data_IF_245748988606
#
_entry.id   IF_245748988606
#
_cell.length_a   1.000
_cell.length_b   1.000
_cell.length_c   1.000
_cell.angle_alpha   90.00
_cell.angle_beta   90.00
_cell.angle_gamma   90.00
#
_symmetry.space_group_name_H-M   'P 1'
#
loop_
_entity.id
_entity.type
_entity.pdbx_description
1 polymer ?
#
# COMPACT_ATOMS: atom_id res chain seq x y z
N UNK A 1 -36.87 45.68 2.00
CA UNK A 1 -36.90 44.81 1.93
C UNK A 1 -36.71 44.11 0.93
N UNK A 2 -35.71 43.16 1.38
CA UNK A 2 -35.15 42.14 0.48
C UNK A 2 -35.44 40.54 0.93
N UNK A 3 -36.09 39.59 0.60
CA UNK A 3 -36.08 38.42 0.83
C UNK A 3 -34.87 37.08 0.60
N UNK A 4 -35.12 36.27 2.23
CA UNK A 4 -34.35 35.27 2.08
C UNK A 4 -34.50 34.75 0.98
N UNK A 5 -33.42 33.49 0.65
CA UNK A 5 -34.21 32.15 -0.35
C UNK A 5 -34.30 30.99 0.91
N UNK A 6 -35.38 30.50 1.30
CA UNK A 6 -35.78 29.28 1.47
C UNK A 6 -35.07 28.35 1.20
N UNK A 7 -34.28 27.43 2.15
CA UNK A 7 -33.81 25.99 1.75
C UNK A 7 -34.90 25.08 1.44
N UNK A 8 -34.54 24.23 0.69
CA UNK A 8 -35.61 23.31 -0.06
C UNK A 8 -34.79 21.69 1.23
N UNK A 9 -35.67 20.79 1.35
CA UNK A 9 -34.86 19.52 1.92
C UNK A 9 -34.90 18.63 1.30
N UNK A 10 -33.27 18.11 1.22
CA UNK A 10 -32.49 17.28 0.25
C UNK A 10 -33.03 15.74 -0.21
N UNK A 11 -34.68 15.66 0.94
CA UNK A 11 -35.45 14.13 0.65
C UNK A 11 -35.89 13.75 -0.81
N UNK A 12 -35.51 14.51 -1.93
CA UNK A 12 -36.20 14.30 -3.28
C UNK A 12 -35.71 14.77 -4.54
N UNK A 13 -34.21 13.27 -4.17
CA UNK A 13 -33.44 13.53 -5.79
C UNK A 13 -34.34 11.80 -6.49
N UNK A 14 -35.12 11.78 -7.47
CA UNK A 14 -35.20 10.36 -7.96
C UNK A 14 -34.06 9.86 -8.62
N UNK A 15 -34.06 8.48 -7.84
CA UNK A 15 -33.26 7.69 -8.27
C UNK A 15 -34.11 6.57 -9.71
N UNK A 16 -33.29 7.49 -10.71
CA UNK A 16 -33.93 6.40 -11.77
C UNK A 16 -33.89 5.17 -11.87
N UNK A 17 -35.00 4.24 -11.49
CA UNK A 17 -34.75 2.83 -11.45
C UNK A 17 -34.84 2.47 -12.79
N UNK A 18 -33.43 2.00 -13.58
CA UNK A 18 -33.32 1.24 -15.17
C UNK A 18 -33.41 -0.03 -14.47
N UNK A 19 -34.47 -0.82 -15.25
CA UNK A 19 -34.88 -2.00 -14.95
C UNK A 19 -33.70 -2.90 -15.73
N UNK A 20 -32.76 -3.42 -15.32
CA UNK A 20 -31.74 -4.08 -16.17
C UNK A 20 -32.41 -5.56 -15.99
N UNK A 21 -32.62 -6.03 -16.99
CA UNK A 21 -33.25 -7.59 -17.25
C UNK A 21 -31.70 -8.01 -17.40
N UNK A 22 -31.60 -9.41 -16.86
CA UNK A 22 -30.73 -10.60 -16.71
C UNK A 22 -30.60 -10.49 -18.08
N UNK A 23 -29.24 -10.68 -18.46
CA UNK A 23 -28.86 -11.49 -19.85
C UNK A 23 -28.94 -13.60 -19.20
N UNK A 24 -29.38 -13.98 -19.95
CA UNK A 24 -29.73 -15.13 -20.02
C UNK A 24 -27.53 -16.10 -20.18
N UNK A 25 -27.41 -16.66 -19.96
CA UNK A 25 -26.27 -17.08 -20.71
C UNK A 25 -26.18 -17.38 -21.51
N UNK A 26 -25.68 -17.51 -22.35
CA UNK A 26 -25.15 -18.02 -23.59
C UNK A 26 -23.84 -18.76 -23.27
N UNK A 27 -24.17 -19.81 -23.83
CA UNK A 27 -23.16 -21.80 -24.15
C UNK A 27 -21.65 -20.64 -24.84
N UNK A 28 -21.05 -21.22 -24.81
CA UNK A 28 -19.43 -21.00 -25.52
C UNK A 28 -19.54 -21.38 -27.10
N UNK A 29 -19.30 -20.57 -27.98
CA UNK A 29 -19.04 -21.22 -29.60
C UNK A 29 -18.27 -21.83 -29.58
N UNK A 30 -18.39 -23.22 -30.50
CA UNK A 30 -17.39 -24.16 -30.73
C UNK A 30 -16.00 -23.65 -31.60
N UNK A 31 -16.02 -22.59 -32.29
CA UNK A 31 -15.27 -22.29 -33.55
C UNK A 31 -13.73 -21.70 -32.84
N UNK A 32 -13.68 -21.85 -31.93
CA UNK A 32 -12.55 -20.87 -31.55
C UNK A 32 -11.53 -21.44 -30.23
N UNK A 33 -10.19 -22.79 -30.00
CA UNK A 33 -10.20 -22.95 -29.24
C UNK A 33 -9.06 -21.64 -28.57
N UNK A 34 -8.99 -21.61 -27.24
CA UNK A 34 -8.15 -20.82 -26.21
C UNK A 34 -6.84 -21.84 -26.79
N UNK A 35 -5.54 -20.80 -26.29
CA UNK A 35 -4.16 -21.15 -26.43
C UNK A 35 -3.98 -21.93 -25.20
N UNK A 36 -3.17 -22.92 -25.27
CA UNK A 36 -3.28 -23.90 -24.38
C UNK A 36 -2.18 -22.73 -23.43
N UNK A 37 -2.26 -22.99 -22.05
CA UNK A 37 -1.07 -22.59 -21.30
C UNK A 37 0.60 -23.34 -21.67
N UNK A 38 1.82 -22.32 -21.64
CA UNK A 38 2.71 -22.60 -21.92
C UNK A 38 3.61 -23.27 -21.08
N UNK A 39 3.58 -25.04 -21.20
CA UNK A 39 4.11 -25.35 -19.59
C UNK A 39 5.60 -25.10 -19.98
N UNK A 40 6.11 -24.41 -18.94
CA UNK A 40 7.49 -24.50 -18.94
C UNK A 40 8.17 -25.47 -17.83
N UNK A 41 9.32 -26.14 -19.16
CA UNK A 41 9.86 -27.35 -18.71
C UNK A 41 10.74 -26.77 -17.88
N UNK A 42 10.70 -27.28 -16.35
CA UNK A 42 11.74 -27.50 -15.61
C UNK A 42 12.78 -27.90 -15.44
N UNK A 43 13.54 -27.72 -15.94
CA UNK A 43 14.73 -28.46 -16.16
C UNK A 43 15.72 -28.40 -14.65
N UNK A 44 15.76 -29.81 -14.30
CA UNK A 44 16.63 -30.18 -13.15
C UNK A 44 17.76 -29.82 -14.05
N UNK A 45 18.59 -29.54 -13.72
CA UNK A 45 20.23 -29.76 -13.62
C UNK A 45 20.77 -30.47 -12.72
N UNK A 46 21.22 -31.77 -12.57
CA UNK A 46 21.78 -32.13 -11.09
C UNK A 46 23.12 -31.94 -11.43
N UNK A 47 23.39 -30.96 -10.12
CA UNK A 47 25.08 -31.28 -10.05
C UNK A 47 25.50 -32.76 -9.78
N UNK A 48 26.80 -33.16 -10.17
CA UNK A 48 27.71 -34.17 -9.75
C UNK A 48 28.58 -33.33 -8.03
N UNK A 49 28.02 -33.55 -7.08
CA UNK A 49 28.04 -33.36 -5.63
C UNK A 49 26.48 -32.99 -4.97
N UNK A 50 25.83 -33.54 -4.15
CA UNK A 50 24.66 -33.66 -3.77
C UNK A 50 24.16 -32.32 -2.22
N UNK A 51 24.38 -30.58 -3.20
CA UNK A 51 24.39 -29.73 -2.26
C UNK A 51 23.77 -28.46 -3.18
N UNK A 52 22.52 -28.09 -2.47
CA UNK A 52 21.71 -27.09 -3.15
C UNK A 52 22.20 -25.55 -2.82
N UNK A 53 22.37 -24.68 -3.67
CA UNK A 53 22.90 -23.36 -3.32
C UNK A 53 22.71 -22.53 -4.91
N UNK A 54 21.73 -21.46 -4.72
CA UNK A 54 21.47 -20.37 -5.61
C UNK A 54 22.77 -19.79 -6.02
N UNK A 55 23.13 -19.55 -7.72
CA UNK A 55 24.11 -18.62 -7.80
C UNK A 55 23.45 -17.39 -8.36
N UNK A 56 23.86 -16.25 -7.48
CA UNK A 56 23.65 -15.01 -8.13
C UNK A 56 24.74 -14.70 -9.08
N UNK A 57 24.22 -14.16 -10.08
CA UNK A 57 25.41 -13.21 -11.21
C UNK A 57 26.43 -13.83 -12.03
N UNK A 58 26.27 -13.81 -13.11
CA UNK A 58 27.48 -13.50 -14.06
C UNK A 58 27.36 -12.31 -14.95
N UNK A 59 28.49 -11.73 -14.56
CA UNK A 59 29.11 -10.16 -15.37
C UNK A 59 30.70 -11.04 -16.14
N UNK A 60 30.17 -10.86 -17.20
CA UNK A 60 31.28 -11.49 -18.21
C UNK A 60 32.54 -10.48 -18.20
N UNK A 61 33.67 -10.22 -17.72
CA UNK A 61 34.55 -9.40 -17.71
C UNK A 61 35.60 -10.19 -19.09
N UNK A 62 36.54 -9.10 -19.81
CA UNK A 62 37.66 -9.31 -20.01
C UNK A 62 38.57 -8.51 -20.49
N UNK A 63 40.22 -8.76 -21.03
CA UNK A 63 40.97 -8.15 -20.07
C UNK A 63 41.90 -6.79 -21.08
N UNK A 64 42.36 -6.48 -19.83
CA UNK A 64 43.33 -5.39 -20.49
C UNK A 64 45.09 -5.04 -19.76
N UNK A 65 46.08 -5.12 -19.89
CA UNK A 65 47.39 -6.03 -19.53
C UNK A 65 47.84 -3.92 -19.46
N UNK A 66 48.82 -4.02 -18.20
CA UNK A 66 49.93 -3.51 -18.29
C UNK A 66 50.69 -3.03 -16.94
N UNK A 67 51.91 -3.58 -16.58
CA UNK A 67 53.11 -3.14 -15.88
C UNK A 67 54.56 -2.73 -16.52
N UNK A 68 55.32 -2.37 -16.10
CA UNK A 68 55.75 -2.02 -14.60
C UNK A 68 56.76 -0.72 -14.27
N UNK A 69 56.78 -0.66 -12.70
CA UNK A 69 58.10 -0.46 -11.98
C UNK A 69 58.32 -0.17 -11.19
N UNK A 70 59.71 -0.74 -10.41
CA UNK A 70 59.83 -0.73 -9.05
C UNK A 70 60.53 0.74 -8.50
N UNK A 71 60.43 0.84 -7.63
CA UNK A 71 61.99 1.10 -6.27
C UNK A 71 61.12 2.17 -4.85
N UNK A 72 61.54 0.90 -4.33
CA UNK A 72 62.59 1.22 -2.98
C UNK A 72 62.06 1.55 -1.72
N UNK A 73 62.68 1.97 -0.56
CA UNK A 73 63.57 0.64 -0.08
C UNK A 73 63.38 0.91 2.00
N UNK A 74 63.98 0.09 2.87
CA UNK A 74 63.77 0.33 4.01
C UNK A 74 63.22 -0.47 4.91
N UNK A 75 63.04 -1.39 5.58
CA UNK A 75 64.43 -1.87 6.24
C UNK A 75 64.25 -1.24 7.92
N UNK A 76 63.82 -2.61 8.98
CA UNK A 76 63.55 -1.76 10.34
C UNK A 76 63.39 -3.02 11.10
N UNK A 77 64.15 -3.89 11.67
CA UNK A 77 64.38 -5.04 12.75
C UNK A 77 63.32 -5.35 13.30
N UNK A 78 63.61 -7.02 13.41
CA UNK A 78 62.94 -7.72 14.48
C UNK A 78 62.72 -7.30 16.01
N UNK A 79 62.04 -7.44 17.15
CA UNK A 79 62.15 -7.82 18.26
C UNK A 79 61.13 -8.65 18.59
N UNK A 80 61.64 -9.95 19.02
CA UNK A 80 61.01 -11.56 19.54
C UNK A 80 60.43 -10.92 20.80
N UNK A 81 58.87 -11.51 21.11
CA UNK A 81 59.16 -11.06 22.72
C UNK A 81 57.67 -12.37 22.85
N UNK A 82 58.44 -13.19 22.69
CA UNK A 82 57.39 -14.71 23.66
C UNK A 82 56.37 -14.55 24.72
N UNK A 83 55.48 -13.96 24.80
CA UNK A 83 54.46 -14.18 26.27
C UNK A 83 53.31 -14.70 25.98
N UNK A 84 53.31 -16.28 26.72
CA UNK A 84 52.23 -17.16 26.87
C UNK A 84 51.17 -16.71 27.28
N UNK A 85 49.82 -17.00 25.83
CA UNK A 85 48.63 -17.09 26.07
C UNK A 85 47.99 -18.39 26.75
N UNK A 86 47.36 -18.37 27.97
CA UNK A 86 47.02 -19.35 28.58
C UNK A 86 45.71 -19.36 27.58
N UNK A 87 44.48 -20.47 27.38
CA UNK A 87 43.62 -20.50 27.05
C UNK A 87 42.55 -19.85 27.77
N UNK A 88 41.78 -18.78 26.64
CA UNK A 88 40.39 -18.06 27.75
C UNK A 88 39.56 -18.70 28.35
N UNK A 89 38.69 -19.09 29.55
CA UNK A 89 37.57 -19.95 29.70
C UNK A 89 36.15 -19.47 28.47
N UNK A 90 35.76 -20.21 27.78
CA UNK A 90 34.61 -20.01 27.00
C UNK A 90 33.30 -19.84 27.72
N UNK A 91 33.22 -18.72 27.99
CA UNK A 91 31.60 -18.29 27.93
C UNK A 91 30.59 -19.06 27.67
N UNK A 92 29.77 -19.60 28.65
CA UNK A 92 28.76 -20.46 27.35
C UNK A 92 27.55 -19.59 28.13
N UNK A 93 27.22 -19.21 26.68
CA UNK A 93 26.12 -18.71 26.46
C UNK A 93 24.93 -19.54 26.34
N UNK A 94 23.99 -19.95 27.38
CA UNK A 94 22.96 -20.52 27.09
C UNK A 94 21.89 -19.61 26.40
N UNK A 95 21.42 -19.69 24.80
CA UNK A 95 20.70 -19.48 24.07
C UNK A 95 19.39 -19.59 24.84
N UNK A 96 18.16 -19.18 25.67
CA UNK A 96 16.76 -18.62 25.78
C UNK A 96 16.34 -19.69 24.95
N UNK A 97 15.70 -20.84 24.76
CA UNK A 97 15.20 -21.53 23.54
C UNK A 97 13.38 -21.55 23.83
N UNK A 98 13.36 -19.95 24.08
CA UNK A 98 11.75 -19.83 23.68
C UNK A 98 11.50 -19.80 22.55
N UNK A 99 10.78 -20.53 22.22
CA UNK A 99 10.01 -20.41 20.48
C UNK A 99 8.53 -20.25 21.41
N UNK A 100 8.85 -18.95 21.39
CA UNK A 100 7.17 -18.18 21.24
C UNK A 100 6.52 -18.28 19.90
N UNK A 101 5.80 -19.30 20.34
CA UNK A 101 4.65 -19.27 19.27
C UNK A 101 3.74 -18.38 19.22
N UNK A 102 3.30 -17.90 17.87
CA UNK A 102 2.94 -16.68 17.92
C UNK A 102 1.49 -16.52 18.89
N UNK A 103 1.06 -15.84 19.52
CA UNK A 103 0.11 -15.65 20.59
C UNK A 103 -1.74 -15.21 19.18
N UNK A 104 -2.25 -16.51 18.80
CA UNK A 104 -3.11 -16.14 17.75
C UNK A 104 -4.24 -15.49 19.11
N UNK A 105 -4.57 -13.99 19.14
CA UNK A 105 -5.28 -13.43 19.73
C UNK A 105 -6.61 -13.94 19.31
N UNK A 106 -7.90 -14.63 19.74
CA UNK A 106 -8.76 -15.01 19.17
C UNK A 106 -9.82 -13.81 20.06
N UNK A 107 -10.79 -13.08 19.42
CA UNK A 107 -11.23 -12.26 19.92
C UNK A 107 -12.55 -13.12 20.27
N UNK A 108 -12.63 -13.07 21.69
CA UNK A 108 -13.61 -14.04 22.42
C UNK A 108 -15.28 -12.97 22.08
N UNK A 109 -15.99 -13.84 22.21
CA UNK A 109 -17.46 -13.76 22.23
C UNK A 109 -17.67 -12.29 22.47
N UNK A 110 -18.60 -11.43 21.03
CA UNK A 110 -19.15 -10.11 21.49
C UNK A 110 -20.44 -10.44 22.23
N UNK A 111 -20.54 -9.52 23.68
CA UNK A 111 -22.43 -9.87 24.22
C UNK A 111 -23.03 -9.27 22.98
N UNK A 112 -24.20 -9.47 22.78
CA UNK A 112 -25.38 -9.81 21.94
C UNK A 112 -26.42 -8.69 22.13
N UNK A 113 -25.81 -7.50 22.38
CA UNK A 113 -26.65 -5.97 23.37
C UNK A 113 -26.01 -4.74 23.50
N UNK A 114 -24.99 -4.89 22.68
CA UNK A 114 -24.33 -3.74 22.82
C UNK A 114 -24.64 -2.70 21.00
N UNK A 115 -25.51 -1.48 21.17
CA UNK A 115 -25.20 -0.84 19.74
C UNK A 115 -23.85 -0.75 19.82
N UNK A 116 -22.88 -0.97 19.30
CA UNK A 116 -21.55 -1.16 19.46
C UNK A 116 -20.73 -0.74 18.18
N UNK A 117 -20.34 -0.07 18.11
CA UNK A 117 -19.39 0.31 16.96
C UNK A 117 -18.28 -0.57 16.78
N UNK A 118 -18.17 -1.18 15.75
CA UNK A 118 -17.24 -2.48 15.81
C UNK A 118 -16.18 -2.30 14.47
N UNK A 119 -14.88 -2.01 14.97
CA UNK A 119 -13.76 -2.16 14.07
C UNK A 119 -13.15 -3.35 13.12
N UNK A 120 -13.54 -3.09 12.03
CA UNK A 120 -13.46 -4.05 10.90
C UNK A 120 -11.78 -4.17 10.28
N UNK A 121 -11.40 -2.80 10.35
CA UNK A 121 -10.10 -2.37 9.16
C UNK A 121 -9.95 -1.05 9.79
N UNK A 122 -8.02 -1.27 10.09
CA UNK A 122 -7.46 0.17 9.87
C UNK A 122 -6.14 -0.17 8.79
N UNK A 123 -6.45 1.75 8.19
CA UNK A 123 -5.11 1.59 7.49
C UNK A 123 -4.61 2.85 7.67
N UNK A 124 -3.07 2.79 7.60
CA UNK A 124 -2.37 4.17 7.86
C UNK A 124 -1.50 4.25 6.64
N UNK A 125 -1.46 5.23 5.66
CA UNK A 125 -0.39 5.56 4.58
C UNK A 125 0.69 7.07 4.76
N UNK A 126 1.38 6.74 4.45
CA UNK A 126 2.21 8.49 3.88
C UNK A 126 2.84 8.30 2.85
N UNK A 127 2.39 9.49 2.21
CA UNK A 127 3.37 10.44 0.85
C UNK A 127 3.71 11.15 1.25
N UNK A 128 5.04 11.16 0.72
CA UNK A 128 5.95 12.21 0.20
C UNK A 128 5.41 13.37 -0.63
N UNK A 129 5.21 14.48 -0.20
CA UNK A 129 4.54 15.69 -0.94
C UNK A 129 5.35 16.34 -2.06
N UNK A 130 6.74 15.73 -2.72
CA UNK A 130 7.57 16.16 -3.40
C UNK A 130 7.65 15.43 -4.66
N UNK A 131 7.18 14.05 -4.17
CA UNK A 131 6.50 12.95 -5.12
C UNK A 131 5.75 13.33 -6.40
N UNK A 132 4.27 13.41 -4.88
CA UNK A 132 2.96 13.95 -5.50
C UNK A 132 3.19 15.06 -6.66
N UNK A 133 4.06 15.88 -6.17
CA UNK A 133 4.12 17.20 -7.34
C UNK A 133 5.12 16.60 -8.50
N UNK A 134 6.22 15.83 -8.15
CA UNK A 134 6.74 15.81 -9.54
C UNK A 134 6.07 14.57 -10.62
N UNK A 135 4.97 13.96 -9.76
CA UNK A 135 4.32 13.35 -10.51
C UNK A 135 3.25 14.02 -11.28
N UNK A 136 2.52 14.83 -10.85
CA UNK A 136 1.53 15.71 -11.23
C UNK A 136 2.17 16.59 -12.42
N UNK A 137 3.60 17.25 -12.04
CA UNK A 137 3.91 17.75 -13.34
C UNK A 137 4.33 17.07 -14.13
N UNK A 138 4.69 16.07 -14.32
CA UNK A 138 5.73 14.98 -15.43
C UNK A 138 4.33 14.02 -16.25
N UNK A 139 3.39 14.06 -15.58
CA UNK A 139 1.95 13.12 -15.97
C UNK A 139 0.69 14.04 -15.44
N UNK A 140 0.25 15.07 -16.47
CA UNK A 140 -0.83 16.14 -16.09
C UNK A 140 -2.12 14.77 -16.12
N UNK A 141 -2.12 13.68 -16.78
CA UNK A 141 -3.48 12.81 -17.09
C UNK A 141 -3.97 11.95 -15.70
N UNK A 142 -2.09 12.24 -14.93
CA UNK A 142 -2.43 11.57 -13.70
C UNK A 142 -3.70 12.14 -12.29
N UNK A 143 -3.81 13.61 -12.54
CA UNK A 143 -4.88 14.61 -12.15
C UNK A 143 -6.35 13.67 -12.66
N UNK A 144 -6.59 13.85 -13.60
CA UNK A 144 -8.09 13.36 -13.87
C UNK A 144 -8.31 11.52 -13.82
N UNK A 145 -6.90 10.96 -13.92
CA UNK A 145 -7.33 9.43 -13.19
C UNK A 145 -7.57 9.50 -11.83
N UNK A 146 -6.73 10.03 -11.01
CA UNK A 146 -6.69 9.69 -9.49
C UNK A 146 -7.75 10.89 -8.68
N UNK A 147 -7.87 11.76 -8.94
CA UNK A 147 -8.35 12.73 -7.97
C UNK A 147 -9.96 12.97 -8.83
N UNK A 148 -11.47 13.24 -8.34
CA UNK A 148 -12.26 13.62 -9.28
C UNK A 148 -12.13 15.53 -9.53
N UNK A 149 -12.95 15.70 -10.39
CA UNK A 149 -13.04 17.01 -10.60
C UNK A 149 -13.33 18.27 -9.36
N UNK A 150 -13.95 18.03 -8.66
CA UNK A 150 -14.79 18.36 -7.12
C UNK A 150 -13.43 18.57 -6.15
N UNK A 151 -12.45 17.22 -6.19
CA UNK A 151 -11.34 17.15 -5.33
C UNK A 151 -9.94 17.99 -6.23
N UNK A 152 -10.13 18.02 -7.37
CA UNK A 152 -8.99 18.42 -8.21
C UNK A 152 -8.90 20.34 -7.61
N UNK A 153 -10.83 20.81 -8.24
CA UNK A 153 -11.58 22.08 -7.69
C UNK A 153 -10.47 22.68 -6.90
N UNK A 154 -10.87 21.76 -5.83
CA UNK A 154 -10.68 21.90 -3.90
C UNK A 154 -8.74 22.40 -3.70
N UNK A 155 -8.38 21.13 -4.48
CA UNK A 155 -6.87 21.13 -3.93
C UNK A 155 -6.21 22.38 -4.82
N UNK A 156 -6.79 22.51 -6.09
CA UNK A 156 -6.04 23.95 -6.49
C UNK A 156 -6.43 25.19 -6.28
N UNK A 157 -7.61 25.64 -5.41
CA UNK A 157 -7.58 26.51 -4.81
C UNK A 157 -6.80 26.39 -3.18
N UNK A 158 -5.93 26.00 -3.10
CA UNK A 158 -4.63 25.88 -2.04
C UNK A 158 -4.05 26.50 -2.42
N UNK A 159 -3.35 27.87 -1.34
CA UNK A 159 -1.94 28.15 -1.53
C UNK A 159 -0.66 27.37 -1.88
N UNK A 160 -0.66 25.62 -1.14
CA UNK A 160 -0.09 24.74 -1.18
C UNK A 160 -0.43 23.51 -2.47
N UNK A 161 -1.23 23.65 -3.38
CA UNK A 161 -1.46 22.60 -4.18
C UNK A 161 -1.06 21.14 -3.98
N UNK A 162 -0.08 20.68 -3.69
CA UNK A 162 0.74 19.33 -3.51
C UNK A 162 0.37 18.79 -2.28
N UNK A 163 0.40 19.79 -1.38
CA UNK A 163 -0.03 19.11 -0.19
C UNK A 163 -1.03 18.52 0.29
N UNK A 164 -2.04 19.29 -0.23
CA UNK A 164 -3.84 18.96 -0.45
C UNK A 164 -3.63 17.50 -1.25
N UNK A 165 -3.30 17.66 -2.77
CA UNK A 165 -3.27 15.78 -2.99
C UNK A 165 -2.44 14.82 -2.34
N UNK A 166 -1.51 15.57 -2.00
CA UNK A 166 -0.71 14.19 -1.50
C UNK A 166 -1.90 13.91 0.30
N UNK A 167 -2.03 14.89 0.60
CA UNK A 167 -3.35 14.14 2.03
C UNK A 167 -4.45 13.15 1.36
N UNK A 168 -4.58 13.82 0.00
CA UNK A 168 -5.73 12.58 -0.92
C UNK A 168 -5.77 11.61 -0.97
N UNK A 169 -4.29 11.64 -1.70
CA UNK A 169 -3.58 10.43 -2.10
C UNK A 169 -3.46 9.47 -0.96
N UNK A 170 -2.72 9.74 0.23
CA UNK A 170 -2.64 8.64 1.08
C UNK A 170 -3.86 8.25 1.68
N UNK A 171 -4.55 9.36 1.82
CA UNK A 171 -6.17 9.08 2.50
C UNK A 171 -6.42 7.94 1.15
N UNK A 172 -7.03 7.63 -0.05
CA UNK A 172 -7.03 6.63 -0.78
C UNK A 172 -6.64 5.73 -0.17
N UNK A 173 -5.00 5.24 -0.12
CA UNK A 173 -4.35 4.20 0.31
C UNK A 173 -4.75 3.90 1.79
N UNK A 174 -4.89 4.48 2.85
CA UNK A 174 -5.38 4.13 4.15
C UNK A 174 -6.75 3.64 4.22
N UNK A 175 -7.72 3.71 3.22
CA UNK A 175 -9.30 3.56 3.08
C UNK A 175 -8.40 2.12 2.19
N UNK A 176 -8.09 1.90 1.14
CA UNK A 176 -8.16 0.94 0.54
C UNK A 176 -7.14 -0.49 1.82
N UNK A 177 -5.96 -0.03 2.31
CA UNK A 177 -5.78 -1.09 3.51
C UNK A 177 -6.84 -1.44 4.49
N UNK A 178 -7.86 -0.48 4.99
CA UNK A 178 -8.80 -0.27 5.60
C UNK A 178 -9.88 -1.47 5.45
N UNK A 179 -9.84 -1.48 4.13
CA UNK A 179 -10.98 -2.38 3.46
C UNK A 179 -10.26 -3.75 3.22
N UNK A 180 -8.78 -4.23 3.69
CA UNK A 180 -8.31 -5.09 3.14
C UNK A 180 -7.70 -5.49 2.04
N UNK A 181 -7.82 -4.46 1.13
CA UNK A 181 -7.76 -4.34 -0.48
C UNK A 181 -9.17 -5.37 -1.21
N UNK A 182 -8.94 -4.48 -2.72
CA UNK A 182 -10.04 -4.97 -3.53
C UNK A 182 -8.95 -5.44 -4.56
N UNK A 183 -9.85 -5.94 -5.94
CA UNK A 183 -10.01 -6.36 -7.04
C UNK A 183 -10.32 -5.23 -8.01
N UNK A 184 -9.81 -5.15 -9.39
CA UNK A 184 -10.38 -3.81 -10.56
C UNK A 184 -9.98 -2.66 -10.22
N UNK A 185 -9.14 -2.12 -9.33
CA UNK A 185 -9.00 -0.63 -8.11
C UNK A 185 -9.29 0.44 -8.86
N UNK A 186 -9.87 1.75 -9.13
CA UNK A 186 -10.16 2.57 -9.69
C UNK A 186 -9.77 3.85 -8.74
N UNK A 187 -8.88 4.37 -9.18
CA UNK A 187 -8.11 5.54 -7.84
C UNK A 187 -9.54 6.25 -7.50
N UNK A 188 -10.20 6.99 -8.40
CA UNK A 188 -11.97 7.57 -8.31
C UNK A 188 -12.69 6.62 -7.29
N UNK A 189 -13.05 5.29 -7.21
CA UNK A 189 -13.57 4.87 -6.33
C UNK A 189 -13.93 5.27 -4.61
N UNK A 190 -12.77 5.65 -4.02
CA UNK A 190 -12.66 6.63 -3.03
C UNK A 190 -12.15 7.63 -3.12
N UNK A 191 -13.11 8.81 -3.22
CA UNK A 191 -12.87 10.53 -3.28
C UNK A 191 -12.75 10.55 -1.61
N UNK A 192 -12.63 11.71 -1.05
CA UNK A 192 -12.68 12.78 0.06
C UNK A 192 -13.12 14.44 -0.09
N UNK A 193 -14.65 14.19 0.11
CA UNK A 193 -15.24 15.24 0.68
C UNK A 193 -14.92 16.16 1.75
N UNK A 194 -15.62 17.49 2.13
CA UNK A 194 -16.06 17.72 3.57
C UNK A 194 -17.01 18.19 3.58
N UNK A 195 -17.14 17.69 4.76
CA UNK A 195 -18.79 18.32 5.74
C UNK A 195 -19.19 19.60 5.81
N UNK A 196 -20.26 20.09 6.47
CA UNK A 196 -20.70 21.69 6.69
C UNK A 196 -19.38 22.14 7.37
N UNK A 197 -19.14 20.89 8.09
CA UNK A 197 -18.50 21.25 10.06
C UNK A 197 -16.71 21.03 9.24
N UNK A 198 -16.58 21.45 8.37
CA UNK A 198 -15.13 20.88 7.41
C UNK A 198 -14.12 19.64 7.53
N UNK A 199 -14.97 18.78 8.75
CA UNK A 199 -14.58 17.68 8.85
C UNK A 199 -14.37 16.83 7.54
N UNK A 200 -13.43 16.13 7.30
CA UNK A 200 -13.28 15.31 5.71
C UNK A 200 -14.08 13.98 5.89
N UNK A 201 -14.47 13.55 5.07
CA UNK A 201 -15.03 12.51 4.42
C UNK A 201 -14.60 11.64 3.32
N UNK A 202 -14.88 10.28 3.66
CA UNK A 202 -14.66 9.19 2.55
C UNK A 202 -16.22 8.91 1.59
N UNK A 203 -16.57 9.13 0.32
CA UNK A 203 -17.06 8.59 -0.41
C UNK A 203 -16.66 7.37 -1.08
N UNK A 204 -17.41 6.64 -1.13
CA UNK A 204 -16.77 5.30 -2.02
C UNK A 204 -17.94 5.17 -2.95
N UNK A 205 -17.34 4.88 -4.12
CA UNK A 205 -17.74 4.23 -5.30
C UNK A 205 -17.70 2.74 -5.78
N UNK A 206 -18.18 2.29 -7.12
CA UNK A 206 -17.99 1.18 -7.81
C UNK A 206 -17.47 0.02 -6.78
N UNK A 207 -15.83 -0.31 -7.53
CA UNK A 207 -15.77 -1.92 -6.31
C UNK A 207 -15.10 -1.43 -5.04
N UNK A 208 -14.55 -0.19 -4.89
CA UNK A 208 -14.60 -0.02 -3.35
C UNK A 208 -16.07 -0.01 -2.30
N UNK A 209 -16.60 0.09 -3.05
CA UNK A 209 -18.08 0.30 -2.46
C UNK A 209 -18.64 -0.84 -2.49
N UNK A 210 -18.67 -2.03 -3.37
CA UNK A 210 -18.65 -3.55 -3.30
C UNK A 210 -17.96 -3.61 -2.47
N UNK A 211 -16.46 -4.09 -2.27
CA UNK A 211 -15.80 -4.54 -0.84
C UNK A 211 -16.59 -4.27 0.29
N UNK A 212 -16.63 -2.54 1.01
CA UNK A 212 -17.29 -2.36 1.94
C UNK A 212 -18.79 -2.98 1.94
N UNK A 213 -19.16 -2.90 1.27
CA UNK A 213 -20.40 -3.71 1.71
C UNK A 213 -20.61 -5.40 1.44
N UNK A 214 -19.65 -6.04 1.05
CA UNK A 214 -19.41 -7.45 1.31
C UNK A 214 -18.84 -7.85 2.72
N UNK A 215 -18.07 -6.53 3.30
CA UNK A 215 -17.44 -6.39 4.73
C UNK A 215 -18.66 -6.17 5.58
N UNK A 216 -20.06 -5.70 5.30
CA UNK A 216 -20.56 -4.93 5.69
C UNK A 216 -20.30 -3.93 6.99
N UNK A 217 -19.01 -3.20 6.04
CA UNK A 217 -18.48 -2.01 6.84
C UNK A 217 -19.64 -0.79 6.19
N UNK A 218 -20.41 0.04 7.33
CA UNK A 218 -21.41 1.03 7.65
C UNK A 218 -20.39 2.47 7.31
N UNK A 219 -19.09 2.62 7.90
CA UNK A 219 -18.52 3.84 7.23
C UNK A 219 -17.15 3.54 7.19
N UNK A 220 -16.59 4.87 6.79
CA UNK A 220 -15.11 4.78 7.24
C UNK A 220 -14.31 5.83 7.58
N UNK A 221 -14.15 6.01 8.93
CA UNK A 221 -14.03 7.21 9.62
C UNK A 221 -12.42 7.83 9.03
N UNK A 222 -12.23 8.69 8.58
CA UNK A 222 -10.76 9.54 8.17
C UNK A 222 -10.01 10.80 8.99
N UNK A 223 -8.81 10.77 9.03
CA UNK A 223 -7.84 12.26 9.38
C UNK A 223 -6.90 12.38 8.38
N UNK A 224 -6.27 13.22 8.03
CA UNK A 224 -5.10 13.26 7.48
C UNK A 224 -4.60 14.59 7.92
N UNK A 225 -3.05 14.87 7.77
CA UNK A 225 -2.65 15.54 8.28
C UNK A 225 -0.86 16.03 6.84
N UNK A 226 -0.33 16.92 6.78
CA UNK A 226 0.55 17.14 6.18
C UNK A 226 1.61 18.13 7.12
N UNK A 227 2.99 17.78 7.25
CA UNK A 227 3.81 18.53 7.80
C UNK A 227 5.19 18.26 6.97
N UNK A 228 5.48 19.84 6.33
CA UNK A 228 6.81 19.67 5.15
C UNK A 228 7.01 19.23 3.86
N UNK A 229 7.72 18.26 4.41
CA UNK A 229 7.64 17.03 3.21
C UNK A 229 6.68 15.54 3.25
N UNK A 230 6.08 15.57 4.26
CA UNK A 230 5.10 14.37 4.19
C UNK A 230 3.98 14.55 4.55
N UNK A 231 2.70 13.56 3.75
CA UNK A 231 1.23 13.80 4.18
C UNK A 231 1.03 12.42 4.83
N UNK A 232 0.09 12.60 5.76
CA UNK A 232 -0.01 11.14 6.97
C UNK A 232 -1.15 10.82 6.99
N UNK A 233 -1.82 9.68 6.43
CA UNK A 233 -3.15 9.68 6.40
C UNK A 233 -3.68 8.20 7.30
N UNK A 234 -4.79 8.13 8.35
CA UNK A 234 -5.50 7.09 8.93
C UNK A 234 -7.16 6.81 7.99
N UNK A 235 -7.59 5.90 8.37
CA UNK A 235 -8.59 5.06 8.26
C UNK A 235 -9.06 3.92 9.09
N UNK A 236 -10.27 3.92 9.72
CA UNK A 236 -10.77 3.14 10.31
C UNK A 236 -12.06 2.51 9.77
N UNK A 237 -12.22 1.78 9.38
CA UNK A 237 -13.26 1.25 8.74
C UNK A 237 -14.19 0.28 10.21
N UNK A 238 -15.82 0.68 9.46
CA UNK A 238 -16.38 0.41 11.24
C UNK A 238 -17.94 -0.40 10.37
N UNK A 239 -18.46 -1.05 11.54
CA UNK A 239 -19.89 -1.51 11.79
C UNK A 239 -20.52 -1.10 12.58
N UNK A 240 -21.75 -0.59 12.15
CA UNK A 240 -22.87 -0.39 13.57
C UNK A 240 -23.60 -1.09 13.55
N UNK A 241 -23.75 -1.44 15.07
CA UNK A 241 -24.59 -2.79 15.85
C UNK A 241 -26.04 -1.80 15.46
#
# INVERSE_FOLDING_TARGET
MAGRPTAVPWSRWPISRRSHRRPSRLAPDPAHPLPRPFLRSRRRCRTASGGRRWCSGCSSGSPGSHSPSRSGAGGGERRDASLRGGPEPSLRTSRPTSRRLPIRLTVQGRPDSLSGVEIVGLGVDICEIARIERALTRHPSMRARVFTPEESAYCDAKARPAESYAGRFATREAVIKALGGYRGRRWQDISVTRRPSGAPEVLLAGNAKDRADALGISRVLITFTHERTNAVAFAIAVIDG
#
